data_IF_776119330165
#
_entry.id   IF_776119330165
#
_cell.length_a   1.000
_cell.length_b   1.000
_cell.length_c   1.000
_cell.angle_alpha   90.00
_cell.angle_beta   90.00
_cell.angle_gamma   90.00
#
_symmetry.space_group_name_H-M   'P 1'
#
loop_
_entity.id
_entity.type
_entity.pdbx_description
1 polymer ?
#
# COMPACT_ATOMS: atom_id res chain seq x y z
N UNK A 1 -9.40 -11.80 46.74
CA UNK A 1 -10.20 -11.87 45.28
C UNK A 1 -10.70 -11.12 44.68
N UNK A 2 -9.61 -11.17 43.41
CA UNK A 2 -10.41 -11.53 42.55
C UNK A 2 -11.51 -10.72 41.39
N UNK A 3 -11.51 -10.94 40.38
CA UNK A 3 -10.16 -10.19 38.93
C UNK A 3 -10.91 -9.20 38.29
N UNK A 4 -10.10 -8.27 38.01
CA UNK A 4 -11.17 -7.51 36.37
C UNK A 4 -10.79 -7.94 35.35
N UNK A 5 -11.38 -8.42 34.72
CA UNK A 5 -11.21 -9.42 33.57
C UNK A 5 -11.13 -8.31 32.29
N UNK A 6 -10.37 -8.27 31.95
CA UNK A 6 -9.53 -7.72 30.29
C UNK A 6 -10.38 -8.29 29.13
N UNK A 7 -11.36 -6.91 28.97
CA UNK A 7 -11.74 -7.46 27.21
C UNK A 7 -10.82 -7.24 26.50
N UNK A 8 -10.02 -6.96 25.74
CA UNK A 8 -9.09 -7.15 24.88
C UNK A 8 -10.42 -6.57 23.51
N UNK A 9 -10.30 -5.10 23.25
CA UNK A 9 -10.80 -5.01 22.10
C UNK A 9 -10.12 -5.27 20.84
N UNK A 10 -9.85 -6.21 19.79
CA UNK A 10 -9.35 -6.52 18.55
C UNK A 10 -9.78 -5.48 17.63
N UNK A 11 -9.08 -4.63 17.63
CA UNK A 11 -9.41 -3.39 16.47
C UNK A 11 -8.55 -3.71 15.24
N UNK A 12 -9.56 -4.75 14.48
CA UNK A 12 -8.78 -5.34 12.68
C UNK A 12 -8.69 -3.98 12.35
N UNK A 13 -7.75 -3.23 11.76
CA UNK A 13 -7.38 -2.25 10.76
C UNK A 13 -8.32 -2.47 9.29
N UNK A 14 -9.33 -1.61 9.02
CA UNK A 14 -9.66 -1.77 8.11
C UNK A 14 -9.05 -0.01 7.16
N UNK A 15 -8.01 -0.69 6.05
CA UNK A 15 -7.93 0.32 5.65
C UNK A 15 -8.62 0.31 3.87
N UNK A 16 -9.46 0.99 3.66
CA UNK A 16 -10.38 1.79 3.59
C UNK A 16 -9.59 2.51 1.78
N UNK A 17 -9.43 1.82 0.75
CA UNK A 17 -8.44 2.65 -0.44
C UNK A 17 -9.89 3.04 -0.99
N UNK A 18 -9.10 4.43 -1.32
CA UNK A 18 -10.39 5.23 -2.16
C UNK A 18 -10.97 4.85 -3.92
N UNK A 19 -11.18 3.57 -3.43
CA UNK A 19 -11.69 2.58 -4.61
C UNK A 19 -13.10 1.71 -4.44
N UNK A 20 -13.84 2.31 -3.48
CA UNK A 20 -14.79 0.96 -3.24
C UNK A 20 -14.68 -0.34 -3.17
N UNK A 21 -13.77 -1.02 -3.17
CA UNK A 21 -13.87 -2.55 -3.15
C UNK A 21 -12.84 -3.07 -1.76
N UNK A 22 -13.77 -3.42 -1.09
CA UNK A 22 -13.03 -4.25 0.18
C UNK A 22 -12.61 -5.81 -0.90
N UNK A 23 -11.29 -5.93 -0.19
CA UNK A 23 -10.87 -7.07 -0.29
C UNK A 23 -10.67 -7.93 0.94
N UNK A 24 -11.46 -8.80 1.38
CA UNK A 24 -11.86 -9.85 2.53
C UNK A 24 -10.62 -10.69 2.39
N UNK A 25 -9.30 -10.49 2.99
CA UNK A 25 -8.13 -11.72 2.84
C UNK A 25 -8.37 -12.89 3.40
N UNK A 26 -9.10 -13.64 2.23
CA UNK A 26 -9.10 -15.20 3.13
C UNK A 26 -8.20 -16.21 1.99
N UNK A 27 -7.09 -16.73 2.30
CA UNK A 27 -6.46 -17.64 1.61
C UNK A 27 -5.80 -17.74 0.02
N UNK A 28 -4.76 -17.24 0.11
CA UNK A 28 -4.09 -17.57 -0.87
C UNK A 28 -2.71 -18.19 -1.38
N UNK A 29 -3.39 -19.35 0.16
CA UNK A 29 -1.77 -20.43 -0.11
C UNK A 29 -2.77 -21.95 0.22
N UNK A 30 -4.08 -22.08 0.00
CA UNK A 30 -4.65 -22.93 -0.46
C UNK A 30 -4.70 -23.56 -1.94
N UNK A 31 -4.35 -22.93 -2.55
CA UNK A 31 -4.09 -23.49 -4.55
C UNK A 31 -3.11 -24.34 -4.90
N UNK A 32 -1.99 -23.64 -4.11
CA UNK A 32 -0.72 -24.20 -5.18
C UNK A 32 -0.39 -25.53 -4.54
N UNK A 33 -0.93 -26.62 -3.58
CA UNK A 33 -1.29 -28.27 -3.30
C UNK A 33 -1.71 -29.25 -4.10
N UNK A 34 -2.90 -28.54 -4.15
CA UNK A 34 -4.00 -29.88 -4.72
C UNK A 34 -3.07 -30.03 -6.22
N UNK A 35 -2.58 -29.45 -6.92
CA UNK A 35 -1.86 -29.86 -8.87
C UNK A 35 -1.00 -30.98 -8.67
N UNK A 36 -0.37 -31.24 -7.68
CA UNK A 36 0.79 -32.37 -7.04
C UNK A 36 0.54 -33.48 -6.79
N UNK A 37 -0.92 -34.43 -6.50
CA UNK A 37 -1.14 -35.44 -5.89
C UNK A 37 -1.84 -36.27 -6.57
N UNK A 38 -2.38 -36.34 -8.07
CA UNK A 38 -3.20 -37.05 -8.77
C UNK A 38 -3.10 -37.78 -9.95
N UNK A 39 -1.43 -38.29 -10.04
CA UNK A 39 -0.64 -38.43 -11.11
C UNK A 39 -0.23 -39.64 -11.56
N UNK A 40 -0.68 -40.08 -9.98
CA UNK A 40 0.16 -41.67 -10.32
C UNK A 40 -0.70 -43.03 -9.82
N UNK A 41 -1.90 -43.08 -10.22
CA UNK A 41 -2.57 -44.44 -9.82
C UNK A 41 -3.53 -44.88 -11.09
N UNK A 42 -3.78 -44.51 -11.92
CA UNK A 42 -4.47 -44.55 -13.06
C UNK A 42 -3.85 -45.29 -14.45
N UNK A 43 -2.29 -45.98 -14.18
CA UNK A 43 -1.20 -46.44 -15.09
C UNK A 43 -0.96 -47.93 -15.45
N UNK A 44 -2.24 -48.95 -14.70
CA UNK A 44 -2.05 -50.53 -14.94
C UNK A 44 -2.48 -50.88 -14.98
N UNK A 45 -4.03 -50.51 -15.65
CA UNK A 45 -5.14 -51.79 -16.20
C UNK A 45 -5.27 -51.64 -17.90
N UNK A 46 -4.40 -50.77 -18.68
CA UNK A 46 -4.79 -50.54 -20.44
C UNK A 46 -3.52 -51.08 -20.71
N UNK A 47 -2.87 -52.15 -20.31
CA UNK A 47 -2.24 -52.59 -21.51
C UNK A 47 -2.57 -54.09 -21.89
N UNK A 48 -4.06 -53.85 -22.87
CA UNK A 48 -4.05 -55.04 -23.46
C UNK A 48 -5.43 -54.79 -24.40
N UNK A 49 -4.81 -53.91 -25.27
CA UNK A 49 -5.71 -54.37 -26.75
C UNK A 49 -5.07 -53.46 -27.87
N UNK A 50 -3.65 -54.62 -28.33
CA UNK A 50 -3.37 -53.68 -29.61
C UNK A 50 -2.83 -55.18 -30.62
N UNK A 51 -3.63 -55.33 -30.88
CA UNK A 51 -3.87 -55.98 -32.20
C UNK A 51 -5.24 -56.01 -32.85
N UNK A 52 -5.40 -55.36 -33.95
CA UNK A 52 -6.14 -55.62 -35.38
C UNK A 52 -6.19 -54.36 -36.13
N UNK A 53 -6.23 -54.86 -37.18
CA UNK A 53 -6.25 -53.15 -38.48
C UNK A 53 -7.00 -53.17 -38.61
N UNK A 54 -7.79 -51.55 -38.54
CA UNK A 54 -8.92 -50.96 -39.49
C UNK A 54 -8.91 -49.23 -39.70
N UNK A 55 -8.69 -49.24 -41.00
CA UNK A 55 -8.69 -47.87 -41.47
C UNK A 55 -8.45 -46.39 -40.53
N UNK A 56 -7.53 -45.66 -41.45
CA UNK A 56 -7.69 -44.16 -40.98
C UNK A 56 -8.88 -43.45 -40.89
N UNK A 57 -9.62 -43.72 -39.68
CA UNK A 57 -11.07 -42.96 -38.92
C UNK A 57 -10.65 -41.49 -39.04
N UNK A 58 -11.23 -40.89 -40.61
CA UNK A 58 -11.27 -39.42 -40.09
C UNK A 58 -12.24 -39.00 -39.02
N UNK A 59 -11.17 -37.85 -38.15
CA UNK A 59 -12.04 -37.35 -37.25
C UNK A 59 -13.03 -36.70 -37.28
N UNK A 60 -13.45 -37.29 -36.41
CA UNK A 60 -15.17 -36.84 -36.74
C UNK A 60 -15.43 -35.42 -36.35
N UNK A 61 -15.66 -34.14 -36.51
CA UNK A 61 -16.46 -32.96 -36.32
C UNK A 61 -17.20 -33.18 -34.97
N UNK A 62 -18.12 -34.32 -34.59
CA UNK A 62 -18.57 -34.49 -33.63
C UNK A 62 -18.32 -34.76 -32.00
N UNK A 63 -17.67 -36.05 -32.26
CA UNK A 63 -16.25 -36.38 -31.60
C UNK A 63 -15.74 -35.59 -30.81
N UNK A 64 -14.55 -34.51 -31.48
CA UNK A 64 -14.01 -33.81 -31.13
C UNK A 64 -14.36 -32.81 -30.58
N UNK A 65 -15.55 -32.18 -30.82
CA UNK A 65 -16.67 -30.92 -29.57
C UNK A 65 -17.30 -32.19 -29.13
N UNK A 66 -17.55 -33.14 -28.57
CA UNK A 66 -18.12 -33.66 -27.72
C UNK A 66 -17.07 -33.86 -26.67
N UNK A 67 -15.43 -33.79 -26.80
CA UNK A 67 -14.34 -34.16 -26.36
C UNK A 67 -13.95 -32.50 -25.53
N UNK A 68 -13.63 -31.96 -26.75
CA UNK A 68 -13.36 -30.49 -26.39
C UNK A 68 -13.98 -29.02 -26.17
N UNK A 69 -15.69 -29.49 -26.43
CA UNK A 69 -16.70 -28.53 -26.46
C UNK A 69 -16.39 -27.55 -28.02
N UNK A 70 -17.93 -27.25 -27.96
CA UNK A 70 -18.25 -26.52 -29.46
C UNK A 70 -18.06 -25.49 -29.31
N UNK A 71 -17.08 -24.85 -30.54
CA UNK A 71 -16.70 -23.64 -30.64
C UNK A 71 -14.79 -23.80 -30.72
N UNK A 72 -14.25 -24.88 -29.74
CA UNK A 72 -13.51 -25.19 -29.98
C UNK A 72 -12.42 -26.12 -31.01
N UNK A 73 -13.12 -26.54 -32.25
CA UNK A 73 -12.37 -27.45 -32.93
C UNK A 73 -12.76 -26.13 -34.54
N UNK A 74 -11.51 -26.88 -35.40
CA UNK A 74 -11.51 -26.10 -36.50
C UNK A 74 -10.92 -26.94 -37.44
N UNK A 75 -11.91 -26.89 -38.81
CA UNK A 75 -11.37 -28.05 -39.93
C UNK A 75 -10.06 -27.09 -40.78
N UNK A 76 -9.31 -28.29 -40.58
CA UNK A 76 -7.59 -27.20 -41.34
C UNK A 76 -7.35 -28.39 -42.47
N UNK A 77 -7.36 -28.16 -44.17
CA UNK A 77 -6.32 -29.41 -44.74
C UNK A 77 -7.32 -30.24 -44.67
N UNK A 78 -8.35 -30.41 -44.79
CA UNK A 78 -9.14 -32.04 -44.51
C UNK A 78 -9.05 -32.75 -43.51
N UNK A 79 -8.81 -32.35 -42.05
CA UNK A 79 -8.44 -32.64 -40.73
C UNK A 79 -9.01 -31.64 -39.99
N UNK A 80 -9.82 -32.13 -38.49
CA UNK A 80 -9.99 -31.20 -37.48
C UNK A 80 -8.99 -31.21 -36.51
N UNK A 81 -8.93 -30.30 -36.11
CA UNK A 81 -7.85 -29.56 -34.63
C UNK A 81 -8.22 -29.31 -33.85
N UNK A 82 -8.04 -29.46 -32.52
CA UNK A 82 -8.05 -28.57 -31.49
C UNK A 82 -7.40 -27.32 -31.53
N UNK A 83 -7.92 -25.83 -30.81
CA UNK A 83 -7.51 -24.36 -31.46
C UNK A 83 -6.82 -24.37 -29.67
N UNK A 84 -5.70 -24.80 -29.58
CA UNK A 84 -4.32 -24.21 -28.78
C UNK A 84 -4.38 -22.86 -28.45
N UNK A 85 -4.69 -22.24 -30.02
CA UNK A 85 -3.80 -21.19 -29.98
C UNK A 85 -4.42 -19.63 -29.61
N UNK A 86 -6.11 -19.88 -29.28
CA UNK A 86 -6.63 -18.66 -29.02
C UNK A 86 -6.37 -18.26 -27.57
N UNK A 87 -6.32 -18.99 -27.04
CA UNK A 87 -5.84 -19.12 -25.39
C UNK A 87 -4.63 -18.33 -24.75
N UNK A 88 -3.41 -18.29 -25.54
CA UNK A 88 -2.26 -17.71 -25.09
C UNK A 88 -2.35 -16.62 -25.65
N UNK A 89 -2.60 -16.45 -26.86
CA UNK A 89 -2.98 -14.86 -27.57
C UNK A 89 -3.82 -13.84 -26.75
N UNK A 90 -4.85 -13.95 -25.93
CA UNK A 90 -5.20 -13.22 -25.21
C UNK A 90 -4.90 -13.45 -23.95
N UNK A 91 -4.40 -14.17 -23.24
CA UNK A 91 -2.84 -14.35 -21.94
C UNK A 91 -2.13 -13.28 -22.52
N UNK A 92 -1.18 -13.53 -23.50
CA UNK A 92 0.01 -12.83 -23.95
C UNK A 92 -0.57 -10.95 -23.89
N UNK A 93 -1.40 -11.06 -24.47
CA UNK A 93 -2.53 -9.79 -25.33
C UNK A 93 -2.48 -9.11 -23.43
N UNK A 94 -3.25 -9.52 -22.92
CA UNK A 94 -3.13 -9.30 -21.43
C UNK A 94 -2.42 -8.70 -20.39
N UNK A 95 -1.18 -9.74 -20.80
CA UNK A 95 -0.10 -9.73 -19.92
C UNK A 95 0.46 -8.03 -20.50
N UNK A 96 0.86 -8.00 -21.88
CA UNK A 96 1.54 -6.88 -22.06
C UNK A 96 0.14 -5.54 -22.02
N UNK A 97 -0.69 -5.56 -22.13
CA UNK A 97 -1.66 -4.65 -21.67
C UNK A 97 -1.24 -4.37 -19.98
N UNK A 98 -1.28 -4.88 -19.53
CA UNK A 98 -1.12 -4.78 -17.92
C UNK A 98 0.62 -4.15 -17.81
N UNK A 99 1.72 -4.61 -18.76
CA UNK A 99 3.05 -3.81 -18.62
C UNK A 99 3.19 -2.37 -19.40
N UNK A 100 1.96 -2.29 -20.42
CA UNK A 100 1.72 -1.26 -20.82
C UNK A 100 1.32 -0.04 -20.09
N UNK A 101 0.46 -0.15 -19.03
CA UNK A 101 -0.30 0.43 -18.17
C UNK A 101 0.09 1.05 -17.30
N UNK A 102 1.58 1.22 -17.03
CA UNK A 102 2.47 1.82 -15.87
C UNK A 102 1.58 1.73 -14.56
N UNK A 103 0.88 0.34 -14.53
CA UNK A 103 -0.03 0.01 -13.36
C UNK A 103 1.77 -0.53 -12.18
N UNK A 104 2.54 -1.23 -12.56
CA UNK A 104 3.28 -1.51 -11.73
C UNK A 104 3.63 -0.64 -10.85
N UNK A 105 4.40 0.55 -12.06
CA UNK A 105 5.31 1.79 -11.28
C UNK A 105 4.31 2.70 -10.38
N UNK A 106 3.14 2.46 -10.90
CA UNK A 106 1.64 3.62 -9.88
C UNK A 106 1.93 3.07 -8.87
N UNK A 107 1.77 1.88 -8.53
CA UNK A 107 1.81 0.98 -7.60
C UNK A 107 2.80 0.99 -6.39
N UNK A 108 4.32 0.65 -7.15
CA UNK A 108 5.56 1.07 -6.46
C UNK A 108 5.36 2.22 -6.02
N UNK A 109 4.86 3.14 -6.49
CA UNK A 109 5.24 5.09 -5.95
C UNK A 109 4.12 4.88 -4.92
N UNK A 110 2.81 4.15 -5.02
CA UNK A 110 2.17 4.39 -4.05
C UNK A 110 2.22 3.87 -2.67
N UNK A 111 3.04 2.91 -2.88
CA UNK A 111 3.15 1.74 -1.99
C UNK A 111 4.35 2.45 -1.08
N UNK A 112 5.48 3.66 -2.02
CA UNK A 112 6.55 4.68 -1.34
C UNK A 112 6.27 5.48 -0.55
N UNK A 113 4.57 6.06 -1.44
CA UNK A 113 3.54 7.39 -0.82
C UNK A 113 3.72 6.84 0.47
N UNK A 114 3.14 5.88 0.52
CA UNK A 114 2.53 5.34 1.68
C UNK A 114 3.33 5.01 3.01
N UNK A 115 4.32 4.23 2.65
CA UNK A 115 5.51 4.20 3.34
C UNK A 115 6.24 5.70 3.92
N UNK A 116 6.30 7.39 3.14
CA UNK A 116 6.58 7.89 3.43
C UNK A 116 5.38 8.68 4.26
N UNK A 117 4.35 8.17 4.41
CA UNK A 117 3.06 8.85 5.14
C UNK A 117 3.30 8.59 6.23
N UNK A 118 3.27 9.24 7.61
CA UNK A 118 3.24 9.40 8.97
C UNK A 118 4.56 9.07 9.85
N UNK A 119 4.55 8.82 11.26
CA UNK A 119 5.50 8.06 11.84
C UNK A 119 6.40 6.76 10.82
N UNK A 120 7.31 6.73 10.77
CA UNK A 120 7.50 5.24 10.27
C UNK A 120 7.87 4.35 12.14
N UNK A 121 7.69 3.14 11.55
CA UNK A 121 8.10 1.95 13.26
C UNK A 121 9.75 2.80 13.78
N UNK A 122 10.48 2.71 13.03
CA UNK A 122 11.54 2.75 13.62
C UNK A 122 11.82 4.32 14.03
N UNK A 123 11.32 5.32 13.46
CA UNK A 123 11.87 7.05 14.05
C UNK A 123 11.19 7.07 15.67
N UNK A 124 11.90 7.65 16.12
CA UNK A 124 11.07 8.33 17.63
C UNK A 124 9.78 8.68 17.20
N UNK A 125 8.82 9.19 18.23
CA UNK A 125 7.65 9.77 17.95
C UNK A 125 7.45 10.91 18.22
N UNK A 126 8.62 11.77 19.49
CA UNK A 126 8.64 13.06 19.34
C UNK A 126 10.19 13.05 19.88
N UNK A 127 10.40 14.29 19.89
CA UNK A 127 11.94 14.58 20.85
C UNK A 127 11.13 14.27 22.41
N UNK A 128 12.31 13.67 23.23
CA UNK A 128 12.05 14.28 24.57
C UNK A 128 13.02 15.66 25.44
N UNK A 129 12.52 15.34 26.62
CA UNK A 129 13.29 16.51 27.24
C UNK A 129 13.59 16.55 28.74
N UNK A 130 14.27 16.94 29.40
CA UNK A 130 14.56 16.48 30.61
C UNK A 130 13.59 15.96 31.62
N UNK A 131 12.31 16.57 31.34
CA UNK A 131 10.96 16.43 32.06
C UNK A 131 10.02 16.08 31.70
N UNK A 132 10.10 15.50 30.09
CA UNK A 132 8.63 15.17 29.44
C UNK A 132 9.37 13.68 28.27
N UNK A 133 9.32 12.00 28.75
CA UNK A 133 9.06 11.22 28.00
C UNK A 133 8.28 11.54 26.08
N UNK A 134 8.69 11.12 25.45
CA UNK A 134 8.45 11.66 23.98
C UNK A 134 6.99 11.14 23.83
N UNK A 135 6.20 10.22 24.34
CA UNK A 135 4.89 10.23 24.12
C UNK A 135 4.27 11.35 24.54
N UNK A 136 4.10 11.91 25.81
CA UNK A 136 3.78 12.93 26.69
C UNK A 136 3.98 14.50 26.71
N UNK A 137 5.20 14.07 25.89
CA UNK A 137 5.90 15.63 25.02
C UNK A 137 4.93 15.82 24.01
N UNK A 138 4.81 14.76 23.13
CA UNK A 138 4.09 14.87 22.06
C UNK A 138 2.72 15.32 22.37
N UNK A 139 1.72 14.07 23.19
CA UNK A 139 0.41 14.74 23.34
C UNK A 139 0.53 16.45 24.40
N UNK A 140 1.47 17.06 24.85
CA UNK A 140 1.35 17.77 25.38
C UNK A 140 0.93 19.36 24.79
N UNK A 141 2.01 18.85 23.14
CA UNK A 141 2.15 19.97 21.91
C UNK A 141 0.78 19.75 21.30
N UNK A 142 0.28 18.80 21.49
CA UNK A 142 -1.15 18.10 20.54
C UNK A 142 -1.95 19.05 21.76
N UNK A 143 -2.18 19.29 22.61
CA UNK A 143 -3.37 19.65 23.45
C UNK A 143 -3.19 21.36 23.79
N UNK A 144 -2.06 21.96 22.95
CA UNK A 144 -1.50 23.38 22.83
C UNK A 144 -1.91 23.38 21.48
N UNK A 145 -1.82 22.72 20.63
CA UNK A 145 -1.66 23.26 19.14
C UNK A 145 -3.39 22.85 18.54
N UNK A 146 -3.96 21.80 19.12
CA UNK A 146 -4.97 21.07 18.93
C UNK A 146 -5.96 22.35 18.13
N UNK A 147 -6.50 23.20 18.69
CA UNK A 147 -7.45 24.45 17.99
C UNK A 147 -7.07 25.13 16.93
N UNK A 148 -5.19 24.78 16.53
CA UNK A 148 -5.19 25.51 15.50
C UNK A 148 -4.93 24.84 14.22
N UNK A 149 -5.44 22.94 14.15
CA UNK A 149 -5.61 22.01 13.41
C UNK A 149 -6.96 21.29 13.65
N UNK A 150 -8.19 21.80 13.48
CA UNK A 150 -9.24 21.24 13.70
C UNK A 150 -9.82 20.48 13.24
N UNK A 151 -8.60 19.98 11.53
CA UNK A 151 -8.65 18.63 10.66
C UNK A 151 -8.28 17.52 11.38
N UNK A 152 -7.04 17.64 12.89
CA UNK A 152 -7.12 16.61 13.49
C UNK A 152 -7.95 16.17 14.71
N UNK A 153 -8.39 14.74 14.71
CA UNK A 153 -8.97 14.42 15.25
C UNK A 153 -8.34 13.84 17.01
N UNK A 154 -7.05 13.49 16.92
CA UNK A 154 -6.31 13.11 18.32
C UNK A 154 -5.01 13.32 18.02
N UNK A 155 -4.24 13.06 19.05
CA UNK A 155 -2.52 13.13 19.08
C UNK A 155 -1.72 12.39 18.01
N UNK A 156 -2.65 11.22 17.76
CA UNK A 156 -1.51 10.28 16.63
C UNK A 156 -2.15 11.19 15.34
N UNK A 157 -2.98 11.32 14.81
CA UNK A 157 -2.94 12.16 13.34
C UNK A 157 -2.33 13.55 13.52
N UNK A 158 -2.01 14.31 14.66
CA UNK A 158 -0.88 15.65 14.83
C UNK A 158 0.42 15.00 14.45
N UNK A 159 0.52 14.02 15.42
CA UNK A 159 2.40 13.43 15.31
C UNK A 159 2.24 13.02 13.54
N UNK A 160 1.58 12.26 13.57
CA UNK A 160 1.88 11.40 11.86
C UNK A 160 1.91 12.67 11.03
N UNK A 161 1.16 13.67 11.14
CA UNK A 161 1.08 15.03 10.37
C UNK A 161 2.46 15.93 10.06
N UNK A 162 3.21 15.73 11.75
CA UNK A 162 4.18 16.33 11.96
C UNK A 162 5.10 15.83 11.23
N UNK A 163 5.17 14.46 11.49
CA UNK A 163 6.49 13.64 10.44
C UNK A 163 6.13 13.96 8.93
N UNK A 164 4.86 13.59 8.18
CA UNK A 164 4.58 14.37 7.17
C UNK A 164 5.27 15.33 7.16
N UNK A 165 5.10 16.47 7.16
CA UNK A 165 5.24 17.77 7.04
C UNK A 165 6.79 17.58 6.94
N UNK A 166 7.78 17.19 8.07
CA UNK A 166 9.46 17.64 8.41
C UNK A 166 10.03 16.69 7.06
N UNK A 167 9.14 15.67 6.77
CA UNK A 167 9.72 14.52 6.05
C UNK A 167 9.49 14.86 4.59
N UNK A 168 8.40 15.03 3.97
CA UNK A 168 7.91 15.83 2.92
C UNK A 168 7.30 16.85 2.84
N UNK A 169 8.02 18.28 2.81
CA UNK A 169 7.59 19.89 3.35
C UNK A 169 6.78 19.93 1.78
N UNK A 170 5.67 20.62 1.69
CA UNK A 170 4.71 21.28 0.65
C UNK A 170 5.38 21.84 0.15
N UNK A 171 5.17 22.02 -1.32
CA UNK A 171 6.22 22.99 -2.17
C UNK A 171 6.27 24.60 -1.35
N UNK A 172 6.92 25.59 -1.28
CA UNK A 172 7.08 26.69 -1.06
C UNK A 172 7.17 26.58 0.48
N UNK A 173 7.33 25.64 1.19
CA UNK A 173 8.18 25.49 2.73
C UNK A 173 9.28 25.81 2.66
N UNK A 174 9.63 26.91 3.52
CA UNK A 174 11.00 27.66 3.65
C UNK A 174 11.87 26.80 4.67
N UNK A 175 12.94 26.76 4.54
CA UNK A 175 14.22 25.47 5.82
C UNK A 175 14.95 26.56 5.93
N UNK A 176 15.20 26.32 7.57
CA UNK A 176 16.48 26.68 8.00
C UNK A 176 16.99 26.09 8.79
N UNK A 177 18.04 25.92 8.88
CA UNK A 177 19.08 24.67 9.63
C UNK A 177 19.65 25.54 10.72
N UNK A 178 19.65 25.19 12.29
CA UNK A 178 20.52 26.36 13.08
C UNK A 178 21.83 25.63 13.68
N UNK A 179 22.75 26.05 14.15
CA UNK A 179 23.42 25.91 14.87
C UNK A 179 23.64 24.84 15.50
N UNK A 180 22.27 23.97 15.99
CA UNK A 180 22.74 22.61 16.73
C UNK A 180 22.42 21.73 16.07
N UNK A 181 22.22 21.96 14.58
CA UNK A 181 21.08 20.91 13.73
C UNK A 181 20.00 20.72 13.88
N UNK A 182 18.85 21.40 14.49
CA UNK A 182 17.91 21.56 14.28
C UNK A 182 17.70 22.04 13.10
N UNK A 183 16.40 21.55 12.72
CA UNK A 183 15.80 22.29 10.96
C UNK A 183 14.67 22.89 11.43
N UNK A 184 13.94 24.24 10.40
CA UNK A 184 13.05 24.49 10.92
C UNK A 184 12.45 24.55 9.70
N UNK A 185 10.80 24.83 9.16
CA UNK A 185 10.26 24.51 8.35
C UNK A 185 8.95 25.54 8.25
N UNK A 186 8.78 26.57 7.59
CA UNK A 186 7.85 27.33 7.25
C UNK A 186 6.85 27.43 5.79
N UNK A 187 5.86 27.37 6.13
CA UNK A 187 5.12 27.22 5.01
C UNK A 187 3.89 28.22 4.89
N UNK A 188 4.39 29.16 3.97
CA UNK A 188 3.57 30.32 3.60
C UNK A 188 2.14 30.15 3.79
N UNK A 189 1.74 29.35 2.72
CA UNK A 189 0.36 29.40 1.77
C UNK A 189 -0.88 28.19 3.07
N UNK A 190 0.16 27.52 3.82
CA UNK A 190 -0.40 26.35 4.55
C UNK A 190 -0.70 27.40 6.03
N UNK A 191 0.02 27.99 6.43
CA UNK A 191 0.87 28.80 7.42
C UNK A 191 1.20 27.75 8.21
N UNK A 192 1.61 26.56 8.13
CA UNK A 192 2.03 25.82 9.14
C UNK A 192 3.95 26.11 9.40
N UNK A 193 4.45 26.08 10.79
CA UNK A 193 5.48 26.22 10.92
C UNK A 193 5.83 25.06 11.88
N UNK A 194 7.03 24.19 11.60
CA UNK A 194 7.71 23.19 12.55
C UNK A 194 9.09 22.83 12.79
N UNK A 195 9.60 22.19 13.30
CA UNK A 195 10.60 21.81 13.73
C UNK A 195 11.27 20.67 13.69
N UNK A 196 12.27 19.77 13.81
CA UNK A 196 12.99 18.80 13.72
C UNK A 196 14.20 19.22 14.09
N UNK A 197 14.63 18.01 15.47
CA UNK A 197 16.12 18.11 15.62
C UNK A 197 16.88 17.58 14.79
N UNK A 198 17.95 17.34 14.73
CA UNK A 198 19.15 16.79 13.59
C UNK A 198 18.74 15.30 13.66
N UNK A 199 18.46 14.56 14.28
CA UNK A 199 18.37 12.55 14.61
C UNK A 199 16.95 12.74 13.08
N UNK A 200 16.25 13.63 13.01
CA UNK A 200 15.33 14.05 12.31
C UNK A 200 13.63 13.89 13.13
N UNK A 201 13.84 13.94 14.68
CA UNK A 201 12.61 13.54 15.58
C UNK A 201 12.08 15.05 15.38
N UNK A 202 10.53 14.99 15.19
CA UNK A 202 9.89 16.35 15.17
C UNK A 202 9.67 17.20 16.69
N UNK A 203 10.12 18.41 17.09
CA UNK A 203 10.35 19.00 17.89
C UNK A 203 8.49 19.40 18.24
N UNK A 204 8.15 20.18 17.07
CA UNK A 204 7.21 21.31 17.37
C UNK A 204 6.36 21.17 16.04
N UNK A 205 4.91 21.56 15.97
CA UNK A 205 4.45 21.68 15.04
C UNK A 205 3.31 22.69 15.28
N UNK A 206 2.87 23.98 14.38
CA UNK A 206 1.87 24.74 14.87
C UNK A 206 1.92 25.94 13.64
N UNK A 207 0.48 26.22 13.92
CA UNK A 207 -0.14 27.64 13.15
C UNK A 207 0.70 29.14 13.37
N UNK A 208 2.04 30.14 13.09
CA UNK A 208 1.87 31.24 13.92
C UNK A 208 1.29 32.47 13.56
N UNK A 209 0.87 32.55 14.52
CA UNK A 209 0.22 34.29 14.87
C UNK A 209 0.67 35.14 15.45
N UNK A 210 0.65 36.30 14.29
CA UNK A 210 1.11 37.89 14.65
C UNK A 210 1.13 37.95 15.99
N UNK A 211 -0.78 38.05 16.60
CA UNK A 211 -0.87 38.35 17.85
C UNK A 211 0.37 37.58 19.32
N UNK A 212 0.59 36.44 19.25
CA UNK A 212 1.27 35.85 19.76
C UNK A 212 2.69 35.66 20.15
N UNK A 213 3.41 35.96 18.82
CA UNK A 213 5.08 36.33 18.80
C UNK A 213 5.61 37.85 18.90
N UNK A 214 4.90 38.63 18.75
CA UNK A 214 5.41 39.94 18.67
C UNK A 214 6.54 40.45 17.33
N UNK A 215 5.90 40.37 16.13
CA UNK A 215 6.41 40.24 15.05
C UNK A 215 5.42 40.66 13.91
N UNK A 216 6.02 41.68 13.31
CA UNK A 216 5.04 42.16 12.35
C UNK A 216 4.19 41.32 11.24
N UNK A 217 4.95 39.86 11.08
CA UNK A 217 4.21 39.10 10.11
C UNK A 217 4.61 37.55 10.69
N UNK A 218 4.43 36.31 10.49
CA UNK A 218 4.90 35.47 10.27
C UNK A 218 6.01 34.83 9.73
N UNK A 219 6.31 35.49 8.37
CA UNK A 219 7.58 35.60 7.82
C UNK A 219 9.29 36.25 8.87
N UNK A 220 8.50 37.34 9.21
CA UNK A 220 9.40 38.11 9.95
C UNK A 220 10.06 37.08 11.59
N UNK A 221 8.59 36.62 12.17
CA UNK A 221 8.80 35.32 13.20
C UNK A 221 10.03 34.58 12.52
N UNK A 222 9.73 33.92 11.10
CA UNK A 222 10.67 32.80 10.66
C UNK A 222 11.49 33.14 10.92
N UNK A 223 11.95 34.32 9.63
CA UNK A 223 13.56 34.74 9.35
C UNK A 223 14.31 35.03 10.88
N UNK A 224 13.42 35.74 11.91
CA UNK A 224 13.93 36.36 12.76
C UNK A 224 14.39 34.68 14.36
N UNK A 225 14.07 33.33 13.80
CA UNK A 225 14.76 32.14 14.01
C UNK A 225 16.30 31.79 14.05
N UNK A 226 17.09 32.32 15.23
CA UNK A 226 18.57 31.89 15.00
C UNK A 226 18.94 30.51 15.49
#
# INVERSE_FOLDING_TARGET
MAGKELLALNSAEELVTSTGHVIKNVEANAIKNESRGVGKEAGKDAVKAGKDAGANKHLDKAALEAQHGKGNVQQGGGHYKETKDKIHANQVANQKGNESSNFREHVAKEQEVNANLGKRPEDKIWTETHRKAPVSNAYGHWDKHKNEFPEFQNSKQYVDATHNFVRNPPEGTLTKIRNNGDTLYYNPSTNIFAIKNADGTPRTMFKPNPANHGYKTNLEYFNAQK
#
